data_IF_465258713474
#
_entry.id   IF_465258713474
#
_cell.length_a   1.000
_cell.length_b   1.000
_cell.length_c   1.000
_cell.angle_alpha   90.00
_cell.angle_beta   90.00
_cell.angle_gamma   90.00
#
_symmetry.space_group_name_H-M   'P 1'
#
loop_
_entity.id
_entity.type
_entity.pdbx_description
1 polymer ?
#
# COMPACT_ATOMS: atom_id res chain seq x y z
N UNK A 1 -26.55 5.60 -11.18
CA UNK A 1 -26.18 6.40 -10.01
C UNK A 1 -24.81 7.25 -10.29
N UNK A 2 -24.61 8.14 -9.45
CA UNK A 2 -23.26 9.05 -9.83
C UNK A 2 -22.46 9.13 -8.79
N UNK A 3 -21.26 8.64 -8.73
CA UNK A 3 -20.39 8.59 -7.48
C UNK A 3 -19.52 9.88 -7.45
N UNK A 4 -19.08 10.25 -6.61
CA UNK A 4 -17.96 11.52 -6.53
C UNK A 4 -16.84 10.81 -5.48
N UNK A 5 -15.76 10.71 -5.53
CA UNK A 5 -14.58 9.96 -4.98
C UNK A 5 -13.84 11.11 -4.51
N UNK A 6 -13.56 11.26 -3.05
CA UNK A 6 -13.19 12.47 -2.78
C UNK A 6 -11.36 11.75 -1.97
N UNK A 7 -10.04 12.68 -2.47
CA UNK A 7 -8.86 12.07 -2.03
C UNK A 7 -8.41 13.53 -1.20
N UNK A 8 -8.70 13.73 0.05
CA UNK A 8 -8.46 15.01 0.93
C UNK A 8 -6.66 15.05 1.02
N UNK A 9 -5.81 13.77 0.15
CA UNK A 9 -4.83 14.04 -0.39
C UNK A 9 -4.63 12.92 -0.92
N UNK A 10 -4.37 13.41 -2.33
CA UNK A 10 -3.72 12.52 -3.49
C UNK A 10 -2.82 12.52 -4.24
N UNK A 11 -1.71 11.29 -3.88
CA UNK A 11 -0.65 11.22 -4.03
C UNK A 11 -0.04 10.00 -4.98
N UNK A 12 0.44 10.49 -6.43
CA UNK A 12 0.96 9.77 -7.20
C UNK A 12 1.75 8.20 -6.53
N UNK A 13 1.19 7.00 -7.06
CA UNK A 13 2.06 5.97 -6.34
C UNK A 13 1.89 5.72 -4.60
N UNK A 14 0.96 6.29 -4.03
CA UNK A 14 0.36 5.73 -3.45
C UNK A 14 -1.23 4.82 -2.92
N UNK A 15 -1.02 4.37 -1.95
CA UNK A 15 -1.59 2.86 -1.70
C UNK A 15 -2.91 3.87 -2.63
N UNK A 16 -3.68 4.69 -1.48
CA UNK A 16 -4.87 5.68 -1.60
C UNK A 16 -5.19 5.82 -2.97
N UNK A 17 -4.44 6.54 -4.22
CA UNK A 17 -4.50 6.93 -5.09
C UNK A 17 -4.77 5.65 -6.10
N UNK A 18 -4.02 4.58 -5.99
CA UNK A 18 -4.40 2.85 -6.68
C UNK A 18 -5.74 2.60 -6.07
N UNK A 19 -5.82 2.45 -5.05
CA UNK A 19 -7.33 2.35 -4.55
C UNK A 19 -8.71 3.26 -5.53
N UNK A 20 -8.26 4.60 -5.02
CA UNK A 20 -9.59 5.53 -5.80
C UNK A 20 -9.29 5.20 -7.44
N UNK A 21 -8.42 5.04 -7.63
CA UNK A 21 -8.20 4.39 -9.65
C UNK A 21 -8.81 3.39 -9.96
N UNK A 22 -8.83 2.35 -8.90
CA UNK A 22 -9.31 0.93 -9.68
C UNK A 22 -11.23 1.37 -9.08
N UNK A 23 -11.13 1.47 -7.68
CA UNK A 23 -12.54 2.12 -7.41
C UNK A 23 -13.76 2.87 -8.81
N UNK A 24 -12.48 3.89 -9.09
CA UNK A 24 -13.23 4.76 -10.01
C UNK A 24 -13.62 4.24 -11.52
N UNK A 25 -12.61 3.39 -12.25
CA UNK A 25 -12.68 2.54 -12.91
C UNK A 25 -14.20 1.35 -12.42
N UNK A 26 -13.73 0.93 -11.85
CA UNK A 26 -15.27 -0.34 -11.58
C UNK A 26 -15.98 0.21 -11.65
N UNK A 27 -16.48 1.34 -10.37
CA UNK A 27 -17.74 2.17 -10.59
C UNK A 27 -18.03 2.38 -12.33
N UNK A 28 -17.12 2.64 -13.17
CA UNK A 28 -17.35 3.32 -14.48
C UNK A 28 -18.02 2.41 -15.49
N UNK A 29 -17.95 0.74 -14.88
CA UNK A 29 -18.38 -0.10 -15.59
C UNK A 29 -19.95 0.08 -15.76
N UNK A 30 -20.82 0.54 -14.53
CA UNK A 30 -21.94 0.34 -14.66
C UNK A 30 -22.78 2.03 -14.12
N UNK A 31 -21.76 2.54 -13.59
CA UNK A 31 -22.69 4.10 -13.09
C UNK A 31 -21.52 5.36 -13.59
N UNK A 32 -21.91 6.38 -13.30
CA UNK A 32 -21.24 7.43 -13.84
C UNK A 32 -19.79 8.11 -12.32
N UNK A 33 -18.78 8.02 -12.41
CA UNK A 33 -18.12 8.51 -11.40
C UNK A 33 -16.95 9.29 -11.38
N UNK A 34 -16.80 10.56 -10.84
CA UNK A 34 -15.90 11.71 -10.95
C UNK A 34 -14.64 11.78 -9.63
N UNK A 35 -13.78 11.05 -9.62
CA UNK A 35 -12.71 11.69 -8.65
C UNK A 35 -11.90 12.78 -9.13
N UNK A 36 -12.21 13.34 -7.60
CA UNK A 36 -11.38 14.89 -7.02
C UNK A 36 -9.99 14.79 -6.07
N UNK A 37 -8.92 15.23 -6.26
CA UNK A 37 -7.93 14.96 -5.41
C UNK A 37 -7.55 16.47 -4.98
N UNK A 38 -7.15 16.37 -3.63
CA UNK A 38 -6.71 17.52 -2.90
C UNK A 38 -5.44 17.91 -3.64
N UNK A 39 -5.12 19.38 -3.98
CA UNK A 39 -3.56 19.90 -4.73
C UNK A 39 -3.30 19.93 -3.31
N UNK A 40 -1.89 19.32 -2.75
CA UNK A 40 -1.45 19.96 -2.29
C UNK A 40 -0.15 20.88 -2.22
N UNK A 41 0.52 22.27 -1.76
CA UNK A 41 1.53 23.09 -2.51
C UNK A 41 2.75 22.23 -3.09
N UNK A 42 3.64 21.36 -2.11
CA UNK A 42 4.09 20.55 -2.83
C UNK A 42 4.28 19.51 -3.99
N UNK A 43 2.86 19.52 -4.61
CA UNK A 43 2.31 18.76 -5.89
C UNK A 43 2.56 19.42 -7.14
N UNK A 44 4.09 19.40 -7.42
CA UNK A 44 4.45 20.18 -8.43
C UNK A 44 4.34 19.47 -9.93
N UNK A 45 3.78 17.86 -9.89
CA UNK A 45 4.56 17.29 -11.09
C UNK A 45 3.70 15.97 -10.73
N UNK A 46 2.21 15.67 -9.96
CA UNK A 46 2.00 14.48 -10.08
C UNK A 46 1.26 13.87 -11.63
N UNK A 47 1.52 12.79 -12.21
CA UNK A 47 0.82 12.36 -13.08
C UNK A 47 -0.19 11.80 -13.16
N UNK A 48 -1.32 12.28 -12.24
CA UNK A 48 -2.70 11.66 -11.85
C UNK A 48 -3.35 11.86 -12.99
N UNK A 49 -2.97 13.21 -13.71
CA UNK A 49 -3.66 13.59 -14.90
C UNK A 49 -4.06 12.73 -15.96
N UNK A 50 -3.31 11.27 -15.89
CA UNK A 50 -3.60 10.39 -16.59
C UNK A 50 -4.65 9.26 -16.43
N UNK A 51 -5.17 9.67 -15.40
CA UNK A 51 -6.46 8.61 -15.32
C UNK A 51 -7.42 9.53 -14.42
N UNK A 52 -7.47 10.42 -15.57
CA UNK A 52 -9.08 11.32 -15.72
C UNK A 52 -9.19 11.78 -13.82
N UNK A 53 -8.39 11.92 -13.16
CA UNK A 53 -8.66 12.29 -11.75
C UNK A 53 -8.46 14.03 -11.64
N UNK A 54 -9.57 15.14 -11.08
CA UNK A 54 -9.42 16.15 -11.72
C UNK A 54 -8.51 16.46 -10.17
N UNK A 55 -7.79 17.50 -10.31
CA UNK A 55 -6.96 18.11 -9.41
C UNK A 55 -7.79 19.90 -8.50
N UNK A 56 -7.64 19.60 -7.48
CA UNK A 56 -8.04 21.14 -6.96
C UNK A 56 -7.57 21.49 -5.97
N UNK A 57 -6.99 22.39 -5.56
CA UNK A 57 -6.77 23.32 -4.44
C UNK A 57 -7.73 23.54 -3.29
N UNK A 58 -7.67 22.87 -2.47
CA UNK A 58 -8.60 22.64 -1.28
C UNK A 58 -9.75 24.27 -0.84
N UNK A 59 -8.30 25.38 -0.82
CA UNK A 59 -9.04 26.39 -0.28
C UNK A 59 -9.61 27.21 -1.61
N UNK A 60 -8.57 27.35 -2.79
CA UNK A 60 -8.77 27.84 -3.88
C UNK A 60 -9.87 27.84 -4.77
N UNK A 61 -10.16 26.46 -4.64
CA UNK A 61 -10.94 25.97 -5.58
C UNK A 61 -12.04 25.16 -4.95
N UNK A 62 -12.65 25.61 -3.59
CA UNK A 62 -13.54 25.38 -2.76
C UNK A 62 -14.90 25.11 -3.45
N UNK A 63 -15.46 26.25 -3.96
CA UNK A 63 -16.65 26.38 -4.58
C UNK A 63 -16.92 25.31 -5.64
N UNK A 64 -15.54 25.22 -6.58
CA UNK A 64 -16.06 23.82 -7.63
C UNK A 64 -15.73 22.76 -7.32
N UNK A 65 -15.54 22.41 -6.08
CA UNK A 65 -15.47 21.07 -5.46
C UNK A 65 -16.78 21.13 -5.15
N UNK A 66 -17.26 22.15 -4.59
CA UNK A 66 -18.72 21.65 -3.80
C UNK A 66 -19.46 21.38 -4.89
N UNK A 67 -19.45 22.45 -6.32
CA UNK A 67 -20.66 22.36 -7.36
C UNK A 67 -20.11 21.19 -7.81
N UNK A 68 -19.41 20.57 -8.08
CA UNK A 68 -18.85 19.04 -8.82
C UNK A 68 -19.72 18.36 -8.02
N UNK A 69 -19.20 18.05 -6.47
CA UNK A 69 -20.38 17.02 -5.90
C UNK A 69 -21.32 17.24 -5.58
N UNK A 70 -21.96 18.60 -5.70
CA UNK A 70 -23.59 18.59 -5.65
C UNK A 70 -23.88 17.50 -6.92
N UNK A 71 -23.53 17.49 -7.77
CA UNK A 71 -24.24 16.71 -8.92
C UNK A 71 -23.87 15.41 -8.83
N UNK A 72 -23.67 14.49 -7.47
CA UNK A 72 -23.12 13.31 -7.11
C UNK A 72 -24.49 12.75 -5.99
N UNK A 73 -25.11 11.65 -6.11
CA UNK A 73 -25.64 11.13 -5.25
C UNK A 73 -25.13 10.30 -4.00
N UNK A 74 -23.79 9.81 -4.27
CA UNK A 74 -22.76 9.42 -3.02
C UNK A 74 -21.57 9.41 -3.25
N UNK A 75 -20.72 10.41 -2.19
CA UNK A 75 -19.85 10.89 -1.91
C UNK A 75 -18.88 10.22 -0.81
N UNK A 76 -17.92 9.21 -1.73
CA UNK A 76 -16.70 8.58 -0.72
C UNK A 76 -15.67 9.06 -0.66
N UNK A 77 -14.90 9.06 0.49
CA UNK A 77 -13.91 9.88 1.28
C UNK A 77 -13.07 8.42 1.44
N UNK A 78 -11.85 8.61 0.62
CA UNK A 78 -10.27 8.27 1.42
C UNK A 78 -9.65 8.00 1.45
N UNK A 79 -8.96 9.52 1.32
CA UNK A 79 -8.55 9.66 3.01
C UNK A 79 -8.30 11.76 3.38
N UNK A 80 -7.71 11.61 4.25
CA UNK A 80 -8.14 13.13 4.98
C UNK A 80 -7.19 13.79 4.35
N UNK A 81 -7.34 15.64 4.60
CA UNK A 81 -5.97 16.48 4.51
C UNK A 81 -5.12 15.98 5.51
N UNK A 82 -3.18 15.97 5.49
CA UNK A 82 -2.52 15.47 6.25
C UNK A 82 -2.33 16.85 7.59
N UNK A 83 -2.13 16.04 8.79
CA UNK A 83 -2.22 17.10 9.82
C UNK A 83 -1.20 18.52 9.91
N UNK A 84 0.05 18.13 8.98
CA UNK A 84 0.92 19.31 8.78
C UNK A 84 0.12 20.06 7.41
N UNK A 85 -1.12 19.67 6.99
CA UNK A 85 -1.60 20.99 6.16
C UNK A 85 -2.36 22.49 6.69
N UNK A 86 -1.70 23.65 6.17
CA UNK A 86 -1.91 24.43 6.43
C UNK A 86 -3.60 24.42 7.25
N UNK A 87 -4.45 25.55 8.29
CA UNK A 87 -5.15 25.21 9.02
C UNK A 87 -6.31 25.52 7.87
N UNK A 88 -5.94 26.66 6.88
CA UNK A 88 -6.97 26.48 5.97
C UNK A 88 -7.25 25.84 5.04
N UNK A 89 -6.92 24.59 4.83
CA UNK A 89 -6.63 23.46 4.21
C UNK A 89 -7.61 22.36 4.56
N UNK A 90 -7.44 22.77 5.88
CA UNK A 90 -8.31 21.78 7.00
C UNK A 90 -9.70 22.06 7.34
N UNK A 91 -9.66 23.65 7.34
CA UNK A 91 -11.27 24.27 7.89
C UNK A 91 -12.10 24.08 5.90
N UNK A 92 -11.02 23.82 5.10
CA UNK A 92 -11.63 24.29 3.60
C UNK A 92 -12.55 22.27 3.65
N UNK A 93 -11.88 21.66 3.80
CA UNK A 93 -11.99 20.56 3.98
C UNK A 93 -13.36 20.15 4.69
N UNK A 94 -13.25 20.74 5.91
CA UNK A 94 -14.56 20.42 6.73
C UNK A 94 -15.74 21.65 5.99
N UNK A 95 -15.67 22.99 5.52
CA UNK A 95 -16.82 23.22 4.71
C UNK A 95 -17.25 22.61 3.83
N UNK A 96 -16.14 21.80 2.99
CA UNK A 96 -16.95 21.10 1.74
C UNK A 96 -17.61 20.65 2.26
N UNK A 97 -16.81 19.57 3.12
CA UNK A 97 -18.45 18.11 3.68
C UNK A 97 -19.60 19.36 4.36
N UNK A 98 -19.50 19.73 4.85
CA UNK A 98 -20.89 20.72 5.41
C UNK A 98 -21.85 21.07 4.60
N UNK A 99 -21.44 21.42 3.40
CA UNK A 99 -22.56 21.81 2.49
C UNK A 99 -22.59 20.95 1.40
N UNK A 100 -22.28 19.43 1.66
CA UNK A 100 -22.57 18.42 1.02
C UNK A 100 -23.41 17.09 1.96
N UNK A 101 -24.04 17.70 3.13
CA UNK A 101 -24.97 17.05 3.80
C UNK A 101 -25.80 16.35 3.38
N UNK A 102 -26.46 16.79 2.50
CA UNK A 102 -27.61 16.25 2.01
C UNK A 102 -27.32 15.53 0.89
N UNK A 103 -26.31 14.85 0.82
CA UNK A 103 -25.73 14.02 0.33
C UNK A 103 -24.95 12.47 1.14
N UNK A 104 -25.13 11.41 0.59
CA UNK A 104 -24.72 10.20 1.23
C UNK A 104 -23.13 10.29 1.29
N UNK A 105 -22.48 10.77 2.58
CA UNK A 105 -21.47 10.37 2.75
C UNK A 105 -21.07 9.26 2.94
N UNK A 106 -19.67 8.62 2.57
CA UNK A 106 -19.19 7.37 2.85
C UNK A 106 -17.60 7.31 2.97
N UNK A 107 -16.93 7.15 4.30
CA UNK A 107 -15.74 7.19 4.43
C UNK A 107 -14.90 5.69 4.13
N UNK A 108 -13.67 5.49 3.49
CA UNK A 108 -13.37 4.41 3.70
C UNK A 108 -12.02 4.65 3.63
N UNK A 109 -11.70 3.98 5.32
CA UNK A 109 -10.35 3.88 6.15
C UNK A 109 -9.30 3.14 5.47
N UNK A 110 -8.66 3.66 4.22
CA UNK A 110 -8.10 2.81 3.41
C UNK A 110 -6.84 3.16 4.05
N UNK A 111 -5.83 4.24 5.13
CA UNK A 111 -4.93 4.72 5.30
C UNK A 111 -4.82 3.21 7.30
N UNK A 112 -4.09 3.01 6.47
CA UNK A 112 -3.52 1.73 7.94
C UNK A 112 -3.63 2.82 8.66
N UNK A 113 -2.96 3.88 9.55
CA UNK A 113 -2.83 4.37 10.39
C UNK A 113 -3.88 5.20 11.08
N UNK A 114 -4.65 4.36 12.14
CA UNK A 114 -5.33 4.63 13.21
C UNK A 114 -4.21 6.13 13.23
N UNK A 115 -4.91 7.58 13.51
CA UNK A 115 -4.10 8.52 13.71
C UNK A 115 -3.74 8.07 15.16
N UNK A 116 -3.06 7.89 15.85
CA UNK A 116 -2.69 7.62 17.19
C UNK A 116 -3.66 9.08 18.55
N UNK A 117 -4.73 9.17 18.40
CA UNK A 117 -5.44 10.56 19.24
C UNK A 117 -4.83 10.61 19.90
N UNK A 118 -4.07 9.85 20.92
CA UNK A 118 -3.58 10.82 21.98
C UNK A 118 -2.53 11.77 21.76
N UNK A 119 -1.83 11.69 20.58
CA UNK A 119 -0.77 12.31 20.67
C UNK A 119 -1.02 13.66 19.85
N UNK A 120 -1.96 14.50 19.38
CA UNK A 120 -2.37 15.49 18.55
C UNK A 120 -3.88 16.25 18.99
N UNK A 121 -3.90 17.28 19.67
CA UNK A 121 -5.17 17.26 19.71
C UNK A 121 -5.77 17.76 18.47
N UNK A 122 -5.02 18.08 17.45
CA UNK A 122 -6.11 18.92 16.29
C UNK A 122 -6.77 17.85 15.46
N UNK A 123 -5.76 16.72 15.53
CA UNK A 123 -6.42 15.30 15.51
C UNK A 123 -7.92 14.84 16.18
N UNK A 124 -7.79 14.98 17.43
CA UNK A 124 -9.03 14.96 18.32
C UNK A 124 -10.44 15.71 17.69
N UNK A 125 -9.77 17.06 17.28
CA UNK A 125 -11.97 17.97 17.21
C UNK A 125 -11.83 17.80 15.58
N UNK A 126 -10.74 17.64 14.58
CA UNK A 126 -10.97 17.14 13.42
C UNK A 126 -11.96 16.25 12.98
N UNK A 127 -11.28 15.01 13.59
CA UNK A 127 -11.78 13.56 13.26
C UNK A 127 -13.42 13.18 13.95
N UNK A 128 -13.42 13.58 15.20
CA UNK A 128 -14.78 14.36 15.95
C UNK A 128 -15.67 14.33 15.20
N UNK A 129 -15.61 15.82 14.43
CA UNK A 129 -16.61 16.40 13.60
C UNK A 129 -16.55 16.17 12.10
N UNK A 130 -15.29 15.91 11.40
CA UNK A 130 -15.36 14.67 10.54
C UNK A 130 -16.65 13.67 10.40
N UNK A 131 -15.81 12.34 11.44
CA UNK A 131 -16.65 11.39 11.73
C UNK A 131 -18.51 11.68 11.43
N UNK A 132 -19.19 12.93 12.04
CA UNK A 132 -20.29 12.87 12.19
C UNK A 132 -20.91 13.91 11.04
N UNK A 133 -19.83 13.92 9.96
CA UNK A 133 -20.66 14.63 8.71
C UNK A 133 -20.49 13.17 7.55
N UNK A 134 -20.22 11.79 7.91
CA UNK A 134 -20.49 10.90 7.36
C UNK A 134 -21.19 10.22 7.88
N UNK A 135 -22.14 9.40 6.83
CA UNK A 135 -23.23 8.61 6.94
C UNK A 135 -22.81 7.12 7.34
N UNK A 136 -21.47 6.59 6.48
CA UNK A 136 -20.82 5.32 6.88
C UNK A 136 -19.32 5.62 6.73
N UNK A 137 -18.66 4.95 7.73
CA UNK A 137 -17.67 5.02 8.02
C UNK A 137 -16.99 3.56 7.82
N UNK A 138 -16.46 2.75 7.08
CA UNK A 138 -15.99 1.57 6.27
C UNK A 138 -14.63 1.48 7.15
N UNK A 139 -14.21 0.72 7.95
CA UNK A 139 -12.66 0.34 9.05
C UNK A 139 -12.94 -1.79 8.37
N UNK A 140 -11.30 -1.79 8.35
CA UNK A 140 -10.95 -2.66 8.21
C UNK A 140 -11.29 -3.91 9.64
N UNK A 141 -11.19 -3.82 10.54
CA UNK A 141 -10.83 -4.53 11.71
C UNK A 141 -11.12 -4.01 12.92
N UNK A 142 -12.18 -4.16 13.68
CA UNK A 142 -12.97 -3.73 15.13
C UNK A 142 -11.83 -3.12 16.01
N UNK A 143 -10.83 -3.95 16.18
CA UNK A 143 -9.70 -4.08 16.83
C UNK A 143 -8.68 -2.79 16.28
N UNK A 144 -8.70 -2.07 14.91
CA UNK A 144 -8.28 -1.09 14.68
C UNK A 144 -8.43 0.02 15.84
N UNK A 145 -7.54 1.25 16.20
CA UNK A 145 -7.76 2.37 17.08
C UNK A 145 -9.06 3.20 16.64
N UNK A 146 -9.57 3.35 14.95
CA UNK A 146 -10.20 3.92 14.37
C UNK A 146 -11.75 3.64 14.69
N UNK A 147 -11.63 2.54 14.51
CA UNK A 147 -13.19 1.98 15.07
C UNK A 147 -13.68 2.52 16.93
N UNK A 148 -12.26 1.97 17.87
CA UNK A 148 -12.41 2.00 19.39
C UNK A 148 -12.54 3.40 19.42
N UNK A 149 -12.07 4.72 18.53
CA UNK A 149 -12.20 6.20 18.55
C UNK A 149 -13.47 6.61 18.62
N UNK A 150 -13.89 5.79 17.17
CA UNK A 150 -15.25 6.30 16.42
C UNK A 150 -16.27 6.13 17.75
N UNK A 151 -16.24 4.96 18.29
CA UNK A 151 -16.83 4.64 19.50
C UNK A 151 -16.79 5.15 21.01
N UNK A 152 -15.45 5.96 21.12
CA UNK A 152 -15.14 6.41 22.07
C UNK A 152 -15.78 8.11 21.63
N UNK A 153 -15.77 8.72 20.42
CA UNK A 153 -16.35 9.90 20.15
C UNK A 153 -17.70 9.88 20.14
N UNK A 154 -18.40 8.55 20.48
CA UNK A 154 -20.18 9.06 20.63
C UNK A 154 -20.30 8.78 19.01
N UNK A 155 -19.82 8.25 17.88
CA UNK A 155 -20.75 7.74 17.09
C UNK A 155 -21.61 6.95 17.28
N UNK A 156 -22.86 6.81 16.59
CA UNK A 156 -23.94 5.54 16.32
C UNK A 156 -22.82 4.56 15.80
N UNK A 157 -22.66 3.06 16.65
CA UNK A 157 -22.13 1.73 16.04
C UNK A 157 -22.70 1.73 14.67
N UNK A 158 -24.13 2.17 14.46
CA UNK A 158 -24.68 1.25 13.09
C UNK A 158 -24.02 2.36 12.01
N UNK A 159 -23.34 3.88 11.76
CA UNK A 159 -22.42 4.15 11.37
C UNK A 159 -21.23 3.52 10.78
N UNK A 160 -20.62 2.67 11.35
CA UNK A 160 -19.12 1.95 11.22
C UNK A 160 -19.36 0.35 10.90
N UNK A 161 -18.89 0.39 10.45
CA UNK A 161 -19.00 -0.74 9.08
C UNK A 161 -17.57 -1.62 9.10
N UNK A 162 -17.66 -2.36 9.46
CA UNK A 162 -16.42 -3.14 9.80
C UNK A 162 -16.54 -4.77 9.15
N UNK A 163 -16.23 -4.42 7.50
CA UNK A 163 -16.28 -5.91 6.44
C UNK A 163 -15.78 -7.04 6.97
N UNK A 164 -16.42 -8.24 6.51
CA UNK A 164 -15.65 -9.10 7.04
C UNK A 164 -14.59 -9.87 5.65
N UNK A 165 -14.32 -8.99 5.05
CA UNK A 165 -13.08 -9.52 3.93
C UNK A 165 -12.18 -7.63 3.77
N UNK A 166 -10.88 -8.59 3.18
CA UNK A 166 -9.67 -7.56 3.28
C UNK A 166 -10.20 -6.45 2.24
N UNK A 167 -10.72 -5.04 2.93
CA UNK A 167 -11.60 -3.74 1.10
C UNK A 167 -10.26 -2.92 1.04
N UNK A 168 -9.10 -3.33 1.33
CA UNK A 168 -8.01 -2.05 0.96
C UNK A 168 -6.97 -2.23 -0.45
N UNK A 169 -7.10 -3.19 -0.83
CA UNK A 169 -6.23 -3.54 -1.97
C UNK A 169 -7.35 -3.90 -3.15
N UNK A 170 -7.80 -3.31 -4.19
CA UNK A 170 -8.52 -3.69 -5.46
C UNK A 170 -7.62 -3.50 -5.90
N UNK A 171 -6.97 -5.34 -6.96
CA UNK A 171 -5.71 -5.41 -7.66
C UNK A 171 -6.33 -5.94 -8.86
N UNK A 172 -5.81 -5.43 -10.13
CA UNK A 172 -6.03 -6.30 -11.50
C UNK A 172 -5.25 -7.40 -11.58
N UNK A 173 -6.06 -8.45 -11.44
CA UNK A 173 -4.97 -9.66 -11.14
C UNK A 173 -5.07 -10.06 -12.83
N UNK A 174 -6.06 -9.60 -13.87
CA UNK A 174 -6.15 -9.90 -15.08
C UNK A 174 -4.78 -8.68 -15.98
N UNK A 175 -4.75 -7.86 -15.55
CA UNK A 175 -3.29 -6.91 -15.88
C UNK A 175 -2.26 -7.18 -15.54
N UNK A 176 -1.97 -7.91 -14.07
CA UNK A 176 -1.19 -8.77 -13.29
C UNK A 176 -0.23 -9.94 -14.27
N UNK A 177 -1.39 -10.53 -14.54
CA UNK A 177 -1.03 -11.56 -15.75
C UNK A 177 0.44 -11.60 -16.81
N UNK A 178 0.57 -10.35 -17.40
CA UNK A 178 1.41 -9.85 -17.73
C UNK A 178 2.69 -10.25 -17.95
N UNK A 179 3.04 -9.61 -16.45
CA UNK A 179 4.09 -9.98 -15.56
C UNK A 179 4.98 -11.20 -14.97
N UNK A 180 3.73 -12.22 -15.19
CA UNK A 180 3.87 -13.50 -14.57
C UNK A 180 5.05 -14.00 -15.83
N UNK A 181 6.38 -14.25 -15.28
CA UNK A 181 7.04 -15.15 -15.64
C UNK A 181 7.34 -16.75 -15.23
N UNK A 182 7.55 -17.72 -15.85
CA UNK A 182 7.69 -19.11 -15.44
C UNK A 182 9.10 -18.93 -14.93
N UNK A 183 9.53 -20.35 -13.93
CA UNK A 183 10.47 -20.17 -13.02
C UNK A 183 11.94 -20.49 -13.82
N UNK A 184 11.72 -21.00 -14.97
CA UNK A 184 12.89 -20.65 -15.38
C UNK A 184 13.86 -19.85 -15.77
N UNK A 185 12.58 -18.50 -16.26
CA UNK A 185 12.68 -17.32 -16.99
C UNK A 185 12.86 -15.82 -15.49
N UNK A 186 12.64 -16.56 -14.25
CA UNK A 186 13.31 -15.61 -13.38
C UNK A 186 14.84 -15.84 -13.02
N UNK A 187 14.54 -14.29 -12.11
CA UNK A 187 16.38 -14.59 -12.00
C UNK A 187 16.82 -15.59 -10.85
N UNK A 188 17.64 -16.06 -10.58
CA UNK A 188 17.59 -17.39 -9.56
C UNK A 188 18.55 -16.41 -8.77
N UNK A 189 17.44 -16.98 -7.20
CA UNK A 189 18.10 -16.65 -5.90
C UNK A 189 17.91 -14.56 -5.91
N UNK A 190 16.92 -14.66 -6.49
CA UNK A 190 16.54 -13.23 -6.31
C UNK A 190 15.29 -12.45 -5.55
N UNK A 191 15.64 -11.20 -4.34
CA UNK A 191 15.04 -11.10 -3.66
C UNK A 191 14.72 -9.55 -3.53
N UNK A 192 13.36 -9.11 -4.07
CA UNK A 192 12.64 -7.55 -4.59
C UNK A 192 11.91 -7.08 -3.21
N UNK A 193 12.55 -6.04 -2.84
CA UNK A 193 11.76 -5.34 -1.77
C UNK A 193 11.34 -3.96 -3.05
N UNK A 194 9.81 -3.45 -2.68
CA UNK A 194 9.48 -2.37 -3.59
C UNK A 194 8.44 -1.59 -2.51
N UNK A 195 9.27 -0.58 -2.48
CA UNK A 195 8.22 0.65 -1.95
C UNK A 195 9.13 1.68 -1.00
N UNK A 196 8.37 2.11 -0.25
CA UNK A 196 8.73 3.36 0.82
C UNK A 196 10.32 2.66 1.31
N UNK A 197 11.31 3.18 1.23
CA UNK A 197 12.17 2.46 2.59
C UNK A 197 12.37 3.37 3.93
N UNK A 198 11.76 3.00 4.52
CA UNK A 198 11.48 3.04 6.10
C UNK A 198 11.70 2.29 6.89
N UNK A 199 12.48 2.54 8.05
CA UNK A 199 12.84 1.33 8.89
C UNK A 199 11.33 0.40 9.73
N UNK A 200 9.93 0.70 9.34
CA UNK A 200 8.67 0.51 9.78
C UNK A 200 8.82 -0.67 8.80
N UNK A 201 8.93 -0.38 7.87
CA UNK A 201 8.91 -1.43 6.48
C UNK A 201 9.96 -2.50 6.54
N UNK A 202 10.85 -2.61 7.29
CA UNK A 202 11.71 -3.60 7.90
C UNK A 202 13.05 -3.79 6.89
N UNK A 203 13.42 -2.28 6.26
CA UNK A 203 14.62 -2.20 5.70
C UNK A 203 15.52 -3.01 6.19
N UNK A 204 15.81 -2.70 7.63
CA UNK A 204 17.51 -3.04 8.11
C UNK A 204 17.32 -4.63 8.02
N UNK A 205 16.62 -5.27 8.54
CA UNK A 205 15.85 -6.78 8.49
C UNK A 205 15.89 -7.64 6.93
N UNK A 206 15.55 -6.80 6.23
CA UNK A 206 15.40 -7.70 5.01
C UNK A 206 17.10 -7.34 4.62
N UNK A 207 17.97 -6.16 4.78
CA UNK A 207 19.52 -6.21 4.66
C UNK A 207 20.38 -6.98 5.59
N UNK A 208 19.90 -7.25 6.71
CA UNK A 208 20.28 -8.12 7.75
C UNK A 208 20.05 -9.66 7.28
N UNK A 209 19.35 -9.64 6.68
CA UNK A 209 18.89 -11.39 5.96
C UNK A 209 19.92 -11.35 4.52
N UNK A 210 20.07 -10.55 3.82
CA UNK A 210 20.96 -10.43 2.88
C UNK A 210 22.74 -11.07 3.03
N UNK A 211 22.93 -10.03 4.18
CA UNK A 211 24.25 -9.70 4.38
C UNK A 211 24.41 -10.82 5.36
N UNK A 212 23.90 -11.41 6.45
CA UNK A 212 24.66 -12.13 7.77
C UNK A 212 24.18 -13.31 6.66
N UNK A 213 23.04 -13.75 6.31
CA UNK A 213 21.99 -14.89 5.99
C UNK A 213 22.65 -15.41 4.04
N UNK A 214 21.72 -14.89 3.21
CA UNK A 214 21.04 -15.14 2.17
C UNK A 214 22.68 -14.92 0.74
N UNK A 215 23.36 -13.55 1.37
CA UNK A 215 24.23 -13.69 0.19
C UNK A 215 25.01 -14.34 0.33
N UNK A 216 26.01 -15.43 1.22
CA UNK A 216 26.58 -16.35 1.03
C UNK A 216 26.03 -17.83 0.23
N UNK A 217 24.80 -17.46 0.23
CA UNK A 217 24.00 -17.94 -0.82
C UNK A 217 23.98 -17.98 -1.60
N UNK A 218 24.67 -17.08 -2.31
CA UNK A 218 24.66 -16.41 -4.01
C UNK A 218 22.65 -15.68 -4.06
N UNK A 219 22.19 -15.10 -2.75
CA UNK A 219 20.84 -14.51 -3.61
C UNK A 219 21.69 -13.20 -3.57
N UNK A 220 20.70 -12.28 -4.43
CA UNK A 220 20.71 -10.98 -4.58
C UNK A 220 19.02 -10.58 -4.22
N UNK A 221 19.56 -8.94 -3.25
CA UNK A 221 18.24 -8.75 -3.07
C UNK A 221 18.44 -7.33 -3.83
N UNK A 222 17.19 -6.70 -4.69
CA UNK A 222 17.42 -5.32 -4.61
C UNK A 222 16.23 -4.54 -4.06
N UNK A 223 16.51 -3.27 -3.49
CA UNK A 223 15.40 -2.29 -2.52
C UNK A 223 15.00 -1.35 -3.96
N UNK A 224 13.76 -1.67 -4.34
CA UNK A 224 13.29 -0.40 -5.07
C UNK A 224 11.99 0.59 -4.09
N UNK A 225 12.52 2.13 -4.14
CA UNK A 225 11.82 2.83 -4.04
C UNK A 225 11.18 3.70 -5.04
N UNK A 226 10.17 4.32 -4.21
CA UNK A 226 8.85 5.57 -5.20
C UNK A 226 10.19 6.55 -5.51
N UNK A 227 9.77 7.35 -6.63
CA UNK A 227 10.42 8.65 -6.79
C UNK A 227 10.42 9.31 -5.21
N UNK A 228 9.53 9.70 -4.77
CA UNK A 228 9.83 10.82 -3.51
C UNK A 228 10.70 10.04 -2.45
N UNK A 229 11.63 9.08 -2.37
CA UNK A 229 12.53 8.49 -1.29
C UNK A 229 13.61 9.08 -1.93
N UNK A 230 13.97 9.85 -2.98
CA UNK A 230 15.33 10.68 -3.25
C UNK A 230 15.93 11.24 -1.99
N UNK A 231 14.54 11.99 -1.60
CA UNK A 231 14.70 12.83 0.23
C UNK A 231 15.21 11.85 1.16
N UNK A 232 14.63 10.82 1.26
CA UNK A 232 14.96 9.63 2.01
C UNK A 232 16.40 8.87 1.95
N UNK A 233 16.79 8.64 1.12
CA UNK A 233 18.28 8.68 0.31
C UNK A 233 19.26 9.49 1.17
N UNK A 234 18.73 10.86 1.01
CA UNK A 234 19.93 11.94 1.90
C UNK A 234 19.46 11.64 2.95
N UNK A 235 18.40 11.64 3.45
CA UNK A 235 18.47 11.46 5.06
C UNK A 235 18.51 9.85 5.58
N UNK A 236 18.51 8.86 5.04
CA UNK A 236 18.96 7.77 5.24
C UNK A 236 20.66 7.82 5.24
N UNK A 237 21.25 8.76 5.03
CA UNK A 237 22.31 9.22 4.21
C UNK A 237 22.88 10.15 5.56
N UNK A 238 21.74 10.90 6.18
CA UNK A 238 22.33 11.80 7.26
C UNK A 238 22.09 11.22 8.35
N UNK A 239 20.97 10.21 8.72
CA UNK A 239 20.64 9.73 10.03
C UNK A 239 21.42 8.46 10.19
N UNK A 240 21.69 7.92 9.47
CA UNK A 240 22.07 6.34 9.73
C UNK A 240 23.52 6.88 10.04
N UNK A 241 23.91 6.54 10.96
CA UNK A 241 25.61 5.86 11.13
C UNK A 241 26.24 5.46 9.89
N UNK A 242 27.66 6.08 9.18
CA UNK A 242 27.76 5.51 8.37
C UNK A 242 28.52 4.13 8.58
N UNK A 243 28.65 3.57 10.07
CA UNK A 243 28.88 1.93 11.27
C UNK A 243 27.31 1.72 10.24
N UNK A 244 26.25 1.68 10.02
CA UNK A 244 24.92 0.85 9.68
C UNK A 244 24.72 0.92 8.57
N UNK A 245 25.45 1.57 7.79
CA UNK A 245 25.42 1.70 5.63
C UNK A 245 26.41 0.69 5.32
N UNK A 246 26.21 -1.00 5.35
CA UNK A 246 27.28 -1.93 4.90
C UNK A 246 28.15 -1.71 3.55
N UNK A 247 29.28 -1.38 3.50
CA UNK A 247 30.35 -0.89 2.97
C UNK A 247 29.74 -1.26 1.05
N UNK A 248 29.12 -2.48 0.94
CA UNK A 248 29.06 -3.26 0.25
C UNK A 248 27.50 -2.83 -0.65
N UNK A 249 26.70 -1.83 0.01
CA UNK A 249 25.60 -1.74 -0.65
C UNK A 249 25.84 -1.03 -2.36
N UNK A 250 25.55 -1.41 -3.56
CA UNK A 250 25.08 -0.49 -4.80
C UNK A 250 23.66 -0.25 -4.84
N UNK A 251 24.36 1.48 -5.02
CA UNK A 251 23.25 2.09 -5.08
C UNK A 251 23.26 2.87 -6.64
N UNK A 252 22.40 2.38 -7.25
CA UNK A 252 21.69 2.75 -8.51
C UNK A 252 20.63 3.77 -8.62
N UNK A 253 21.09 4.62 -8.30
CA UNK A 253 20.37 6.37 -8.29
C UNK A 253 19.66 6.27 -10.05
N UNK A 254 18.44 6.76 -10.13
CA UNK A 254 18.04 6.93 -11.49
C UNK A 254 18.28 8.54 -11.77
N UNK A 255 19.86 8.18 -12.13
CA UNK A 255 20.42 9.90 -13.19
C UNK A 255 20.69 9.21 -14.11
N UNK A 256 19.61 9.72 -15.10
CA UNK A 256 20.19 9.70 -16.59
C UNK A 256 19.95 7.73 -16.90
N UNK A 257 21.07 7.76 -17.71
CA UNK A 257 21.11 5.97 -18.66
C UNK A 257 21.63 5.40 -17.79
N UNK A 258 21.99 4.84 -16.10
CA UNK A 258 22.39 4.50 -15.29
C UNK A 258 21.43 3.21 -14.52
N UNK A 259 20.04 3.36 -14.75
CA UNK A 259 19.09 2.63 -14.13
C UNK A 259 18.90 1.81 -15.62
N UNK A 260 19.16 2.39 -16.94
CA UNK A 260 19.24 1.11 -17.90
C UNK A 260 19.74 0.10 -17.87
N UNK A 261 21.21 0.25 -17.19
CA UNK A 261 21.86 -0.73 -17.53
C UNK A 261 21.76 -1.97 -16.51
N UNK A 262 20.39 -1.29 -15.70
CA UNK A 262 20.28 -2.51 -14.33
C UNK A 262 18.99 -3.38 -15.06
N UNK A 263 18.35 -2.55 -15.98
CA UNK A 263 16.81 -3.28 -16.57
C UNK A 263 17.16 -4.10 -17.93
N UNK A 264 18.76 -3.97 -18.19
CA UNK A 264 19.28 -4.55 -19.43
C UNK A 264 19.62 -5.93 -19.25
N UNK A 265 19.53 -6.38 -17.75
CA UNK A 265 20.41 -7.58 -16.77
C UNK A 265 21.91 -7.13 -16.84
N UNK A 266 22.34 -6.45 -16.77
CA UNK A 266 23.55 -6.15 -16.57
C UNK A 266 24.07 -5.19 -15.68
N UNK A 267 23.38 -5.78 -14.27
CA UNK A 267 24.04 -5.59 -12.98
C UNK A 267 25.15 -5.93 -12.84
N UNK A 268 26.10 -4.64 -12.38
CA UNK A 268 27.66 -4.92 -12.15
C UNK A 268 27.56 -5.96 -11.27
N UNK A 269 28.57 -7.09 -11.58
CA UNK A 269 28.89 -8.24 -10.72
C UNK A 269 29.52 -7.63 -10.01
N UNK A 270 29.42 -7.32 -8.51
CA UNK A 270 30.29 -6.90 -7.31
C UNK A 270 30.17 -8.05 -7.15
N UNK A 271 31.40 -8.63 -6.12
CA UNK A 271 31.96 -9.31 -5.53
C UNK A 271 31.40 -8.96 -3.62
N UNK A 272 30.92 -10.34 -3.53
CA UNK A 272 30.14 -10.25 -2.23
C UNK A 272 29.19 -10.72 -2.15
N UNK A 273 27.86 -10.28 -3.09
CA UNK A 273 26.56 -10.20 -3.48
C UNK A 273 25.89 -9.32 -2.31
N UNK A 274 26.48 -7.89 -2.90
CA UNK A 274 25.49 -6.59 -2.24
C UNK A 274 24.09 -6.51 -2.54
N UNK A 275 23.35 -6.08 -1.55
CA UNK A 275 22.32 -5.34 -1.90
C UNK A 275 21.90 -4.02 -2.57
N UNK A 276 21.58 -4.04 -3.63
CA UNK A 276 21.25 -3.27 -4.72
C UNK A 276 19.91 -2.10 -4.26
N UNK A 277 20.27 -0.75 -4.29
CA UNK A 277 19.70 0.51 -4.30
C UNK A 277 19.02 1.07 -5.52
N UNK A 278 17.86 0.76 -5.88
CA UNK A 278 17.15 1.35 -6.72
C UNK A 278 16.58 2.18 -7.02
N UNK A 279 16.68 4.08 -7.60
CA UNK A 279 16.42 5.03 -7.27
C UNK A 279 14.42 5.19 -7.62
N UNK A 280 13.95 6.28 -8.24
CA UNK A 280 12.91 5.87 -8.71
C UNK A 280 12.74 5.60 -9.53
N UNK A 281 11.35 4.79 -9.76
CA UNK A 281 10.56 3.93 -10.33
C UNK A 281 9.41 4.01 -11.39
N UNK A 282 9.20 3.87 -12.54
CA UNK A 282 8.19 3.69 -13.43
C UNK A 282 7.65 2.63 -12.78
N UNK A 283 5.97 2.71 -12.45
CA UNK A 283 5.37 1.55 -11.92
C UNK A 283 5.71 0.17 -12.85
N UNK A 284 5.19 0.41 -13.81
CA UNK A 284 5.51 -0.98 -14.76
C UNK A 284 6.43 -1.45 -14.68
N UNK A 285 7.64 -0.89 -15.04
CA UNK A 285 8.83 -1.16 -14.71
C UNK A 285 9.34 -1.97 -13.88
N UNK A 286 9.16 -1.05 -12.45
CA UNK A 286 8.86 -1.94 -11.05
C UNK A 286 8.43 -3.70 -11.02
N UNK A 287 6.87 -3.31 -12.10
CA UNK A 287 5.90 -4.69 -12.04
C UNK A 287 6.84 -5.64 -12.90
N UNK A 288 7.54 -5.37 -13.88
CA UNK A 288 8.12 -6.02 -15.25
C UNK A 288 9.21 -6.92 -13.97
N UNK A 289 9.97 -6.28 -13.45
CA UNK A 289 11.49 -6.61 -12.29
C UNK A 289 10.69 -6.99 -11.40
N UNK A 290 9.61 -6.95 -10.57
CA UNK A 290 9.29 -8.01 -9.83
C UNK A 290 8.69 -9.23 -10.73
N UNK A 291 8.22 -9.46 -11.46
CA UNK A 291 8.17 -10.72 -11.84
C UNK A 291 9.33 -11.53 -12.28
N UNK A 292 10.21 -10.94 -12.97
CA UNK A 292 11.84 -11.36 -12.89
C UNK A 292 12.43 -11.70 -11.71
N UNK A 293 11.78 -11.23 -10.36
CA UNK A 293 12.43 -12.00 -9.47
C UNK A 293 11.55 -13.28 -8.40
N UNK A 294 12.24 -13.95 -7.84
CA UNK A 294 11.72 -15.33 -7.05
C UNK A 294 11.04 -14.65 -6.44
N UNK A 295 11.64 -14.08 -5.38
CA UNK A 295 11.12 -13.58 -4.28
C UNK A 295 10.41 -11.94 -3.98
N UNK A 296 9.59 -11.80 -3.43
CA UNK A 296 9.15 -10.73 -2.86
C UNK A 296 9.16 -10.40 -1.61
N UNK A 297 10.02 -9.51 -1.17
CA UNK A 297 10.21 -8.97 0.43
C UNK A 297 9.71 -7.81 1.09
N UNK A 298 8.80 -8.25 2.44
CA UNK A 298 8.05 -7.11 3.09
C UNK A 298 8.05 -7.18 4.74
N UNK A 299 9.38 -6.72 5.77
CA UNK A 299 9.16 -7.11 6.74
C UNK A 299 8.86 -5.96 7.73
N UNK A 300 7.36 -5.81 7.97
CA UNK A 300 6.46 -4.76 8.65
C UNK A 300 7.19 -5.11 9.99
N UNK A 301 8.03 -4.24 10.42
CA UNK A 301 8.56 -3.82 11.80
C UNK A 301 7.74 -2.94 12.35
N UNK A 302 6.37 -3.17 12.63
CA UNK A 302 5.40 -2.14 13.74
C UNK A 302 5.43 -2.54 14.30
N UNK A 303 5.28 -2.12 15.82
CA UNK A 303 5.06 -2.70 16.92
C UNK A 303 3.46 -3.38 16.87
N UNK A 304 3.70 -4.31 18.12
CA UNK A 304 2.08 -5.40 17.94
C UNK A 304 1.28 -4.38 17.82
N UNK A 305 0.77 -3.22 18.48
CA UNK A 305 -0.17 -2.18 18.38
C UNK A 305 -1.10 -1.72 17.30
N UNK A 306 0.01 -1.92 16.22
CA UNK A 306 -0.10 -1.54 15.19
C UNK A 306 -0.21 -2.16 14.08
N UNK A 307 0.01 -3.33 14.31
CA UNK A 307 0.17 -4.65 13.40
C UNK A 307 -1.14 -5.58 12.89
N UNK A 308 -2.26 -5.25 13.58
CA UNK A 308 -3.65 -4.92 12.73
C UNK A 308 -3.62 -4.81 11.95
N UNK A 309 -2.86 -4.36 10.62
CA UNK A 309 -2.28 -3.26 9.49
C UNK A 309 -3.15 -4.71 8.21
N UNK A 310 -3.25 -3.59 7.59
CA UNK A 310 -3.93 -3.86 6.45
C UNK A 310 -2.84 -4.38 5.57
N UNK A 311 -2.89 -5.13 4.58
CA UNK A 311 -2.03 -5.43 3.29
C UNK A 311 -1.52 -3.91 2.75
N UNK A 312 -0.06 -4.06 2.98
CA UNK A 312 0.52 -2.48 1.65
C UNK A 312 0.13 -3.33 0.09
N UNK A 313 -0.01 -2.25 -0.44
CA UNK A 313 -0.30 -2.31 -1.75
C UNK A 313 1.07 -3.43 -2.16
N UNK A 314 2.28 -3.34 -2.14
CA UNK A 314 3.18 -3.69 -2.45
C UNK A 314 3.62 -5.08 -2.06
N UNK A 315 2.95 -5.64 -0.91
CA UNK A 315 2.99 -6.81 -0.39
C UNK A 315 1.97 -7.64 -1.23
N UNK A 316 0.70 -6.83 -2.39
CA UNK A 316 0.00 -7.39 -2.97
C UNK A 316 0.95 -7.56 -4.32
N UNK A 317 1.19 -6.56 -4.63
CA UNK A 317 2.02 -6.71 -6.01
C UNK A 317 3.05 -7.73 -5.93
N UNK A 318 3.65 -7.90 -5.16
CA UNK A 318 4.76 -9.65 -5.56
C UNK A 318 3.50 -10.49 -5.69
N UNK A 319 2.49 -10.65 -5.06
CA UNK A 319 1.63 -11.88 -6.02
C UNK A 319 1.24 -11.62 -7.24
N UNK A 320 0.62 -10.56 -7.56
CA UNK A 320 0.32 -10.28 -8.74
C UNK A 320 0.78 -10.62 -10.00
N UNK A 321 2.36 -10.41 -9.52
CA UNK A 321 3.30 -10.45 -10.80
C UNK A 321 3.93 -12.17 -10.58
N UNK A 322 3.18 -13.07 -9.81
CA UNK A 322 4.23 -14.22 -9.88
C UNK A 322 5.01 -14.40 -8.84
N UNK A 323 5.46 -14.13 -8.05
CA UNK A 323 6.63 -13.45 -6.84
C UNK A 323 6.18 -14.14 -5.61
N UNK A 324 6.99 -15.39 -4.91
CA UNK A 324 6.66 -15.72 -3.79
C UNK A 324 6.43 -14.69 -3.02
N UNK A 325 6.30 -13.81 -1.89
CA UNK A 325 6.24 -13.31 -0.92
C UNK A 325 7.16 -13.53 -0.27
N UNK A 326 7.71 -13.00 0.89
CA UNK A 326 8.30 -13.39 2.06
C UNK A 326 7.44 -12.25 2.83
N UNK A 327 7.58 -12.63 4.40
CA UNK A 327 6.37 -11.65 5.19
C UNK A 327 7.02 -12.10 6.32
N UNK A 328 7.03 -10.54 7.09
CA UNK A 328 7.16 -11.18 8.55
C UNK A 328 6.28 -11.89 9.27
N UNK A 329 6.48 -13.58 10.01
CA UNK A 329 5.31 -13.97 10.85
C UNK A 329 4.53 -13.20 11.54
N UNK A 330 5.15 -12.23 12.63
CA UNK A 330 4.26 -11.68 13.22
C UNK A 330 3.38 -10.84 12.83
N UNK A 331 3.64 -10.51 11.41
CA UNK A 331 2.72 -9.61 10.77
C UNK A 331 1.58 -10.64 10.33
N UNK A 332 1.93 -11.69 9.49
CA UNK A 332 0.91 -12.68 9.26
C UNK A 332 -0.27 -13.34 10.40
N UNK A 333 0.79 -13.00 11.71
CA UNK A 333 -0.10 -13.55 12.79
C UNK A 333 -1.61 -12.72 13.12
N UNK A 334 -0.93 -11.61 13.26
CA UNK A 334 -1.66 -10.12 13.85
C UNK A 334 -3.25 -9.56 12.49
N UNK A 335 -2.65 -10.17 11.03
CA UNK A 335 -3.16 -9.45 10.39
C UNK A 335 -4.82 -10.43 10.42
N UNK A 336 -5.52 -9.44 10.85
CA UNK A 336 -6.68 -9.92 10.95
C UNK A 336 -8.60 -9.39 10.02
N UNK A 337 -9.08 -9.90 9.86
CA UNK A 337 -10.60 -9.22 9.06
C UNK A 337 -11.65 -9.38 10.24
N UNK A 338 -11.96 -8.83 11.24
CA UNK A 338 -12.78 -8.81 12.05
C UNK A 338 -12.79 -10.44 13.43
N UNK A 339 -11.31 -9.99 13.66
CA UNK A 339 -10.68 -11.02 14.47
C UNK A 339 -10.53 -11.99 14.44
N UNK A 340 -10.43 -12.65 12.82
CA UNK A 340 -9.82 -13.81 12.32
C UNK A 340 -8.47 -13.26 11.58
N UNK A 341 -7.71 -13.90 11.63
CA UNK A 341 -6.42 -14.35 11.05
C UNK A 341 -6.65 -14.87 9.55
N UNK A 342 -6.26 -13.55 8.71
CA UNK A 342 -7.00 -13.81 7.49
C UNK A 342 -5.70 -14.65 6.50
N UNK A 343 -4.28 -14.03 7.13
CA UNK A 343 -3.14 -15.05 6.10
C UNK A 343 -2.66 -16.31 7.35
N UNK A 344 -2.91 -17.41 6.84
CA UNK A 344 -2.24 -18.59 7.36
C UNK A 344 -1.16 -19.09 6.47
N UNK A 345 -0.09 -19.79 7.52
CA UNK A 345 1.05 -20.30 7.38
C UNK A 345 0.91 -20.93 5.79
N UNK A 346 -0.19 -20.98 5.32
CA UNK A 346 -1.13 -22.00 4.54
C UNK A 346 -1.41 -21.67 3.31
N UNK A 347 -1.30 -20.17 3.68
CA UNK A 347 -1.19 -18.78 2.02
C UNK A 347 -0.39 -19.20 0.88
N UNK A 348 0.74 -20.32 0.90
CA UNK A 348 2.20 -20.18 0.03
C UNK A 348 2.63 -19.28 0.39
N UNK A 349 2.47 -18.12 1.47
CA UNK A 349 4.15 -17.37 1.48
C UNK A 349 5.16 -17.73 2.13
N UNK A 350 6.37 -17.14 2.59
CA UNK A 350 7.31 -17.77 3.55
C UNK A 350 7.32 -16.69 4.74
N UNK A 351 7.42 -17.32 5.90
CA UNK A 351 7.05 -16.37 7.00
C UNK A 351 8.43 -16.31 7.95
N UNK A 352 9.02 -15.38 7.76
CA UNK A 352 10.55 -15.16 8.82
C UNK A 352 9.95 -14.95 9.67
N UNK A 353 10.66 -15.18 10.73
CA UNK A 353 10.78 -14.76 12.13
C UNK A 353 11.96 -14.21 12.71
N UNK A 354 11.96 -12.50 12.76
CA UNK A 354 12.68 -11.52 12.97
C UNK A 354 13.53 -12.08 14.22
N UNK A 355 13.16 -12.94 14.88
CA UNK A 355 14.60 -13.29 16.36
C UNK A 355 14.66 -14.39 16.04
N UNK A 356 14.63 -15.45 14.97
CA UNK A 356 15.22 -16.55 14.72
C UNK A 356 15.52 -16.00 12.77
N UNK A 357 15.77 -15.24 12.12
CA UNK A 357 16.09 -15.27 10.84
C UNK A 357 17.15 -16.69 10.39
N UNK A 358 17.65 -17.57 11.16
CA UNK A 358 18.37 -18.40 10.72
C UNK A 358 17.40 -19.34 10.20
N UNK A 359 16.16 -19.34 11.37
CA UNK A 359 15.35 -21.35 11.15
C UNK A 359 14.41 -20.81 9.64
N UNK A 360 14.27 -19.28 9.08
CA UNK A 360 13.27 -19.27 7.64
C UNK A 360 14.48 -19.46 6.53
N UNK A 361 16.12 -19.49 6.87
CA UNK A 361 16.63 -19.36 5.62
C UNK A 361 16.68 -20.57 4.56
N UNK A 362 16.14 -22.16 5.47
CA UNK A 362 16.81 -23.09 5.22
C UNK A 362 15.25 -23.46 4.00
N UNK A 363 14.36 -23.28 4.58
CA UNK A 363 12.65 -22.60 3.80
C UNK A 363 12.96 -21.71 2.61
N UNK A 364 13.63 -21.12 2.53
CA UNK A 364 13.57 -19.71 1.57
C UNK A 364 14.89 -21.13 0.50
N UNK A 365 15.76 -21.25 1.10
CA UNK A 365 16.90 -22.22 0.25
C UNK A 365 16.25 -23.28 -0.59
N UNK A 366 14.94 -23.95 0.59
CA UNK A 366 14.53 -25.15 -0.55
C UNK A 366 14.00 -24.49 -1.54
N UNK A 367 12.80 -23.25 -1.19
CA UNK A 367 11.88 -23.15 -2.34
C UNK A 367 12.68 -22.49 -3.78
N UNK A 368 13.61 -21.67 -3.18
CA UNK A 368 14.62 -21.01 -4.51
C UNK A 368 15.26 -22.64 -5.40
N UNK A 369 15.69 -23.06 -4.83
CA UNK A 369 16.63 -24.38 -5.27
C UNK A 369 15.72 -25.52 -6.00
N UNK A 370 14.23 -25.59 -5.70
CA UNK A 370 13.52 -26.59 -6.23
C UNK A 370 11.94 -25.58 -6.58
N UNK A 371 12.08 -26.53 -8.29
CA UNK A 371 11.33 -25.78 -8.80
C UNK A 371 9.84 -26.44 -9.13
N UNK A 372 9.59 -27.42 -8.27
CA UNK A 372 7.94 -27.50 -8.20
C UNK A 372 7.44 -27.24 -6.59
N UNK A 373 8.32 -27.04 -5.66
CA UNK A 373 8.07 -26.54 -4.65
C UNK A 373 7.68 -25.07 -4.99
N UNK A 374 8.66 -24.48 -5.83
CA UNK A 374 8.42 -23.17 -5.88
C UNK A 374 6.70 -22.64 -6.95
N UNK A 375 6.60 -23.66 -7.93
CA UNK A 375 5.59 -23.45 -8.36
C UNK A 375 4.27 -23.94 -7.71
N UNK A 376 4.58 -24.75 -6.95
CA UNK A 376 3.35 -25.27 -5.88
C UNK A 376 3.11 -23.64 -5.30
N UNK A 377 4.16 -23.15 -4.54
CA UNK A 377 3.99 -22.06 -3.81
C UNK A 377 3.77 -21.01 -4.21
N UNK A 378 3.75 -20.85 -5.33
CA UNK A 378 3.70 -19.66 -6.64
C UNK A 378 2.12 -19.67 -6.79
N UNK A 379 1.53 -20.58 -7.07
CA UNK A 379 0.16 -21.10 -7.23
C UNK A 379 -0.78 -20.75 -6.16
N UNK A 380 -0.10 -21.54 -5.07
CA UNK A 380 -0.98 -21.36 -4.14
C UNK A 380 -0.88 -20.05 -3.37
N UNK A 381 -0.07 -19.03 -3.40
CA UNK A 381 -0.17 -17.66 -3.10
C UNK A 381 -0.66 -16.87 -4.19
N UNK A 382 -0.89 -17.41 -5.16
CA UNK A 382 -1.72 -16.06 -6.38
C UNK A 382 -2.77 -16.50 -5.77
N UNK A 383 -3.62 -18.06 -5.83
CA UNK A 383 -5.19 -17.94 -5.49
C UNK A 383 -5.63 -17.71 -4.26
N UNK A 384 -5.07 -17.77 -3.19
CA UNK A 384 -5.55 -17.27 -2.31
C UNK A 384 -5.55 -15.70 -1.78
N UNK A 385 -4.45 -14.89 -2.32
CA UNK A 385 -4.35 -13.30 -2.76
C UNK A 385 -5.44 -13.10 -3.48
N UNK A 386 -5.99 -14.02 -5.12
CA UNK A 386 -6.79 -13.49 -6.09
C UNK A 386 -8.33 -13.47 -5.20
N UNK A 387 -8.91 -14.36 -4.30
CA UNK A 387 -9.60 -14.68 -3.55
C UNK A 387 -10.05 -13.41 -2.77
N UNK A 388 -9.00 -12.62 -1.99
CA UNK A 388 -9.33 -11.55 -0.89
C UNK A 388 -8.56 -10.07 -1.41
N UNK A 389 -8.47 -10.33 -2.58
CA UNK A 389 -7.98 -8.85 -2.95
C UNK A 389 -7.79 -8.58 -4.55
N UNK A 390 -8.54 -9.60 -5.30
CA UNK A 390 -8.95 -9.56 -6.71
C UNK A 390 -10.22 -8.35 -6.82
N UNK A 391 -10.25 -7.18 -8.19
CA UNK A 391 -10.97 -6.20 -7.90
C UNK A 391 -12.19 -6.57 -8.46
N UNK A 392 -12.30 -8.09 -9.11
CA UNK A 392 -14.01 -8.81 -10.06
C UNK A 392 -14.88 -9.28 -8.19
N UNK A 393 -13.98 -9.50 -7.51
CA UNK A 393 -14.14 -10.30 -6.11
C UNK A 393 -14.80 -9.04 -5.33
N UNK A 394 -13.66 -8.02 -4.82
CA UNK A 394 -13.67 -7.39 -3.90
C UNK A 394 -15.06 -5.64 -3.91
N UNK A 395 -14.86 -5.56 -5.32
CA UNK A 395 -15.13 -4.22 -5.71
C UNK A 395 -17.14 -4.38 -5.63
N UNK A 396 -17.62 -5.38 -6.00
CA UNK A 396 -19.11 -5.19 -5.91
C UNK A 396 -19.78 -5.36 -4.25
N UNK A 397 -18.31 -5.99 -3.59
CA UNK A 397 -18.49 -6.28 -2.03
C UNK A 397 -18.74 -5.13 -1.25
N UNK A 398 -17.81 -3.89 -2.07
CA UNK A 398 -17.46 -2.82 -1.46
C UNK A 398 -18.35 -1.81 -1.80
N UNK A 399 -18.60 -1.88 -3.14
CA UNK A 399 -20.28 -1.14 -3.72
C UNK A 399 -21.22 -1.37 -2.57
N UNK A 400 -21.67 -2.63 -2.41
CA UNK A 400 -22.87 -2.82 -1.30
C UNK A 400 -22.32 -2.24 0.05
N UNK A 401 -21.48 -1.98 0.43
CA UNK A 401 -21.56 -1.38 1.70
C UNK A 401 -21.14 -0.06 1.53
N UNK A 402 -21.01 0.91 0.49
CA UNK A 402 -21.50 2.15 0.32
C UNK A 402 -22.59 2.45 0.12
N UNK A 403 -23.32 1.52 -0.59
CA UNK A 403 -25.03 1.51 -0.75
C UNK A 403 -25.65 1.81 -0.03
N UNK A 404 -25.27 0.60 1.46
CA UNK A 404 -26.11 0.74 2.21
C UNK A 404 -26.92 -0.86 2.26
N UNK A 405 -26.98 -1.75 1.39
CA UNK A 405 -27.57 -3.13 0.94
C UNK A 405 -26.65 -3.82 2.22
N UNK A 406 -27.07 -3.66 3.16
CA UNK A 406 -26.41 -5.04 4.30
C UNK A 406 -27.92 -5.73 4.32
N UNK A 407 -27.29 -6.89 3.79
CA UNK A 407 -28.53 -7.91 4.03
C UNK A 407 -28.09 -8.90 4.74
#
# INVERSE_FOLDING_TARGET
MKYGIFLGRGVEGCGNTKYAIELQNGIKETDECITIAARDKNWGRSKAHNHNIIQYHLYNDKERIISTFKQCDTIIILSVPPINAEFETTESFMEILERLQDKHVVYINVDHRAPSIKRNFYYDIMYNDFFKLCNRVITHNKGNDLHVVALEMGLDPSTIITPEFPTLNLLDFADGEKYIRPYDDKEPKSIHFLGRRADWKGIYEVKRLQYEYLGKHGFTTVMEGIERDIGSLKFLYKEVKPEKIAHDDVIICNEGNKSKLYFEGKLPIVPGNPAYIIGPYNHDEAMERLGASMFGIELLMLPDKYLPHNMEYAMSEYVITGTVPIYRKRWGELFCVNNKPVISQDCGAIFVDENDMAASIDEILEVACNKELYMQRQNRVYDFFRSICDKKVILPQVLELINGNNN
#
